data_IF_750396302361
#
_entry.id   IF_750396302361
#
_cell.length_a   1.000
_cell.length_b   1.000
_cell.length_c   1.000
_cell.angle_alpha   90.00
_cell.angle_beta   90.00
_cell.angle_gamma   90.00
#
_symmetry.space_group_name_H-M   'P 1'
#
loop_
_entity.id
_entity.type
_entity.pdbx_description
1 polymer ?
#
# COMPACT_ATOMS: atom_id res chain seq x y z
N UNK A 1 30.78 -66.35 51.79
CA UNK A 1 30.47 -66.78 50.48
C UNK A 1 29.37 -66.00 50.05
N UNK A 2 27.89 -66.07 50.39
CA UNK A 2 26.57 -65.71 49.92
C UNK A 2 26.34 -64.02 49.83
N UNK A 3 26.83 -62.90 50.54
CA UNK A 3 27.12 -61.67 50.48
C UNK A 3 27.96 -61.06 49.20
N UNK A 4 28.90 -61.58 49.16
CA UNK A 4 29.87 -61.26 48.19
C UNK A 4 28.93 -61.72 46.59
N UNK A 5 28.66 -62.59 46.30
CA UNK A 5 27.76 -63.00 45.34
C UNK A 5 26.68 -62.11 44.77
N UNK A 6 25.52 -61.61 46.18
CA UNK A 6 24.66 -60.65 45.85
C UNK A 6 25.00 -59.54 45.90
N UNK A 7 26.38 -58.63 45.96
CA UNK A 7 26.91 -57.35 45.81
C UNK A 7 27.29 -57.41 44.62
N UNK A 8 27.87 -58.71 44.21
CA UNK A 8 28.04 -58.43 42.17
C UNK A 8 26.84 -58.63 41.47
N UNK A 9 26.05 -59.07 42.09
CA UNK A 9 24.39 -59.63 40.83
C UNK A 9 23.76 -57.72 40.64
N UNK A 10 23.89 -57.31 42.53
CA UNK A 10 22.96 -55.93 41.98
C UNK A 10 24.23 -54.93 41.36
N UNK A 11 25.62 -55.18 41.40
CA UNK A 11 26.16 -53.83 40.31
C UNK A 11 26.25 -54.29 39.29
N UNK A 12 25.68 -55.87 38.81
CA UNK A 12 25.89 -55.81 37.16
C UNK A 12 24.52 -55.39 37.11
N UNK A 13 23.32 -55.77 37.56
CA UNK A 13 21.80 -55.27 37.27
C UNK A 13 22.00 -53.35 37.29
N UNK A 14 22.77 -53.03 38.26
CA UNK A 14 22.68 -51.40 38.23
C UNK A 14 23.44 -51.22 36.85
N UNK A 15 24.14 -52.03 36.44
CA UNK A 15 25.52 -51.41 35.46
C UNK A 15 24.43 -51.47 33.88
N UNK A 16 23.48 -52.70 34.05
CA UNK A 16 22.72 -53.28 32.68
C UNK A 16 21.74 -51.40 33.01
N UNK A 17 20.52 -51.64 34.28
CA UNK A 17 20.12 -50.06 33.94
C UNK A 17 20.92 -48.81 33.50
N UNK A 18 21.86 -48.60 33.97
CA UNK A 18 22.34 -47.28 33.48
C UNK A 18 22.46 -47.65 32.12
N UNK A 19 23.08 -48.53 31.61
CA UNK A 19 23.25 -48.67 29.81
C UNK A 19 21.93 -48.06 29.20
N UNK A 20 21.12 -48.73 29.88
CA UNK A 20 19.82 -48.77 29.41
C UNK A 20 19.13 -47.12 29.46
N UNK A 21 19.31 -46.36 30.28
CA UNK A 21 19.16 -44.88 30.77
C UNK A 21 19.86 -44.50 29.46
N UNK A 22 21.27 -44.84 30.23
CA UNK A 22 22.29 -43.69 28.87
C UNK A 22 21.81 -43.94 27.27
N UNK A 23 21.41 -45.23 27.00
CA UNK A 23 20.73 -45.40 25.37
C UNK A 23 19.34 -44.85 24.94
N UNK A 24 18.27 -44.28 26.10
CA UNK A 24 17.34 -44.15 26.00
C UNK A 24 17.58 -42.50 26.16
N UNK A 25 18.46 -41.87 27.06
CA UNK A 25 18.84 -40.47 26.46
C UNK A 25 19.58 -39.94 25.77
N UNK A 26 20.31 -40.85 25.07
CA UNK A 26 20.75 -40.83 24.07
C UNK A 26 19.59 -40.54 22.80
N UNK A 27 18.81 -41.75 22.51
CA UNK A 27 17.99 -41.57 21.14
C UNK A 27 17.39 -40.17 21.73
N UNK A 28 17.17 -39.96 22.75
CA UNK A 28 16.06 -38.78 23.07
C UNK A 28 16.82 -37.50 22.79
N UNK A 29 18.00 -37.13 23.04
CA UNK A 29 19.01 -36.31 21.97
C UNK A 29 19.05 -36.12 20.54
N UNK A 30 19.25 -37.59 20.57
CA UNK A 30 19.49 -37.25 18.79
C UNK A 30 18.38 -37.25 18.28
N UNK A 31 16.61 -37.91 18.74
CA UNK A 31 15.91 -37.27 18.37
C UNK A 31 15.19 -36.08 18.60
N UNK A 32 16.08 -35.24 19.33
CA UNK A 32 15.48 -33.85 19.41
C UNK A 32 16.75 -32.92 18.45
N UNK A 33 18.03 -33.28 18.36
CA UNK A 33 18.52 -32.92 17.55
C UNK A 33 17.99 -32.86 15.99
N UNK A 34 17.73 -34.23 15.25
CA UNK A 34 17.45 -33.96 14.31
C UNK A 34 15.66 -32.87 14.12
N UNK A 35 14.74 -33.13 15.27
CA UNK A 35 14.02 -32.45 15.47
C UNK A 35 14.26 -30.86 15.23
N UNK A 36 15.25 -30.11 15.54
CA UNK A 36 15.69 -29.08 15.59
C UNK A 36 16.57 -28.78 14.07
N UNK A 37 16.98 -29.64 13.82
CA UNK A 37 17.97 -29.59 11.82
C UNK A 37 16.36 -29.66 10.91
N UNK A 38 15.32 -30.51 11.15
CA UNK A 38 14.66 -30.16 10.18
C UNK A 38 13.64 -29.38 10.96
N UNK A 39 13.35 -28.89 11.57
CA UNK A 39 12.93 -27.43 12.30
C UNK A 39 13.45 -26.37 11.30
N UNK A 40 14.73 -26.36 11.20
CA UNK A 40 15.68 -25.21 11.11
C UNK A 40 15.54 -25.51 9.06
N UNK A 41 15.53 -26.55 8.53
CA UNK A 41 15.29 -26.32 7.35
C UNK A 41 13.86 -26.23 6.69
N UNK A 42 12.70 -26.43 7.25
CA UNK A 42 11.84 -25.83 6.98
C UNK A 42 11.46 -24.65 7.20
N UNK A 43 12.24 -23.96 8.72
CA UNK A 43 12.09 -22.21 8.75
C UNK A 43 12.60 -21.51 7.55
N UNK A 44 13.91 -22.02 7.31
CA UNK A 44 14.78 -21.14 6.14
C UNK A 44 13.63 -21.39 5.11
N UNK A 45 13.32 -22.28 4.30
CA UNK A 45 12.26 -22.61 3.46
C UNK A 45 11.15 -21.86 3.56
N UNK A 46 10.61 -21.80 4.43
CA UNK A 46 9.68 -20.96 4.80
C UNK A 46 10.02 -19.33 4.47
N UNK A 47 11.16 -18.69 4.88
CA UNK A 47 11.38 -17.75 5.28
C UNK A 47 11.67 -17.25 3.47
N UNK A 48 12.87 -17.87 3.39
CA UNK A 48 12.74 -17.78 1.70
C UNK A 48 11.86 -17.63 0.63
N UNK A 49 10.47 -18.56 0.82
CA UNK A 49 9.23 -18.08 -0.08
C UNK A 49 8.67 -17.01 0.62
N UNK A 50 8.64 -16.39 1.97
CA UNK A 50 8.25 -15.59 2.14
C UNK A 50 8.73 -13.88 1.38
N UNK A 51 10.39 -14.21 1.43
CA UNK A 51 11.43 -12.65 0.74
C UNK A 51 11.15 -13.48 -0.73
N UNK A 52 10.43 -14.05 -1.28
CA UNK A 52 10.57 -14.08 -2.57
C UNK A 52 10.11 -12.81 -3.74
N UNK A 53 10.52 -11.92 -2.98
CA UNK A 53 10.14 -10.86 -4.41
C UNK A 53 10.63 -9.44 -3.43
N UNK A 54 11.88 -8.82 -3.67
CA UNK A 54 12.28 -7.29 -2.86
C UNK A 54 11.33 -6.75 -3.45
N UNK A 55 10.48 -5.65 -2.87
CA UNK A 55 9.41 -4.57 -3.20
C UNK A 55 10.02 -4.12 -3.80
N UNK A 56 10.12 -3.20 -5.18
CA UNK A 56 10.52 -2.12 -5.69
C UNK A 56 10.70 -3.07 -6.99
N UNK A 57 11.77 -4.13 -7.36
CA UNK A 57 12.08 -4.89 -8.42
C UNK A 57 11.38 -5.02 -9.66
N UNK A 58 9.75 -4.90 -9.50
CA UNK A 58 8.81 -5.57 -10.58
C UNK A 58 8.18 -4.02 -10.98
N UNK A 59 8.34 -3.14 -9.94
CA UNK A 59 7.66 -1.86 -10.03
C UNK A 59 8.99 -0.99 -11.04
N UNK A 60 10.16 -1.44 -10.91
CA UNK A 60 11.55 -0.96 -11.54
C UNK A 60 10.92 -1.04 -13.34
N UNK A 61 10.88 -2.31 -13.53
CA UNK A 61 10.57 -2.72 -14.77
C UNK A 61 9.62 -2.27 -15.63
N UNK A 62 8.46 -1.86 -14.97
CA UNK A 62 7.78 -0.74 -15.85
C UNK A 62 7.67 0.69 -15.92
N UNK A 63 8.73 0.93 -14.88
CA UNK A 63 8.53 2.61 -14.68
C UNK A 63 9.77 3.75 -15.29
N UNK A 64 10.01 4.26 -15.72
CA UNK A 64 11.36 5.00 -15.24
C UNK A 64 11.56 6.35 -15.01
N UNK A 65 12.55 7.18 -15.03
CA UNK A 65 12.47 8.49 -14.51
C UNK A 65 11.73 9.33 -15.27
N UNK A 66 11.54 10.18 -14.40
CA UNK A 66 10.20 11.41 -15.03
C UNK A 66 11.17 12.92 -14.26
N UNK A 67 11.44 13.70 -14.77
CA UNK A 67 12.03 14.98 -14.32
C UNK A 67 11.22 16.00 -13.19
N UNK A 68 9.73 15.57 -13.73
CA UNK A 68 8.89 16.21 -12.88
C UNK A 68 8.15 15.53 -11.75
N UNK A 69 7.91 13.92 -12.04
CA UNK A 69 7.09 13.69 -11.71
C UNK A 69 8.21 12.34 -10.36
N UNK A 70 9.60 12.48 -10.83
CA UNK A 70 10.31 11.58 -10.00
C UNK A 70 10.51 10.31 -10.48
N UNK A 71 9.32 9.87 -11.36
CA UNK A 71 8.97 8.54 -11.90
C UNK A 71 7.71 8.61 -12.22
N UNK A 72 7.79 7.74 -13.57
CA UNK A 72 6.68 7.75 -14.43
C UNK A 72 6.16 6.46 -15.11
N UNK A 73 5.21 5.74 -15.31
CA UNK A 73 5.44 4.46 -16.45
C UNK A 73 5.47 3.99 -17.41
N UNK A 74 6.54 3.50 -18.09
CA UNK A 74 7.33 3.36 -19.02
C UNK A 74 5.94 2.84 -20.66
N UNK A 75 5.90 3.53 -21.69
CA UNK A 75 5.08 3.15 -22.65
C UNK A 75 5.69 1.37 -23.11
N UNK A 76 4.06 1.01 -22.93
CA UNK A 76 4.52 -0.03 -24.25
C UNK A 76 4.83 -1.75 -22.96
N UNK A 77 5.13 -1.38 -21.44
CA UNK A 77 6.08 -2.30 -20.80
C UNK A 77 5.01 -2.94 -20.34
N UNK A 78 6.13 -4.32 -19.42
CA UNK A 78 5.32 -5.01 -18.60
C UNK A 78 6.49 -5.24 -17.59
N UNK A 79 5.28 -6.20 -16.14
CA UNK A 79 5.86 -6.67 -15.18
C UNK A 79 5.42 -7.81 -14.73
N UNK A 80 5.70 -8.59 -14.28
CA UNK A 80 4.86 -9.95 -13.37
C UNK A 80 4.92 -9.76 -12.18
N UNK A 81 4.30 -9.54 -11.31
CA UNK A 81 4.07 -9.28 -9.61
C UNK A 81 3.68 -11.00 -9.30
N UNK A 82 5.08 -11.31 -8.44
CA UNK A 82 4.68 -12.89 -7.74
C UNK A 82 4.60 -12.33 -6.20
N UNK A 83 4.07 -12.72 -5.76
CA UNK A 83 3.59 -13.22 -3.66
C UNK A 83 3.13 -13.83 -3.99
N UNK A 84 3.11 -14.42 -2.62
CA UNK A 84 2.09 -15.48 -1.64
C UNK A 84 0.67 -15.85 -1.96
N UNK A 85 -0.03 -14.06 -2.64
CA UNK A 85 -1.58 -14.26 -2.43
C UNK A 85 -1.87 -14.08 -3.96
N UNK A 86 -0.99 -13.46 -4.38
CA UNK A 86 -1.22 -13.32 -6.13
C UNK A 86 0.04 -13.42 -6.86
N UNK A 87 -0.08 -13.19 -8.37
CA UNK A 87 0.11 -13.48 -9.01
C UNK A 87 -0.36 -12.96 -10.31
N UNK A 88 0.21 -11.30 -10.43
CA UNK A 88 -0.32 -10.61 -11.60
C UNK A 88 0.42 -9.43 -12.48
N UNK A 89 -0.15 -10.01 -14.13
CA UNK A 89 0.90 -9.44 -14.91
C UNK A 89 0.41 -7.83 -14.89
N UNK A 90 1.46 -6.89 -14.86
CA UNK A 90 1.05 -5.55 -15.34
C UNK A 90 1.39 -4.94 -16.57
N UNK A 91 0.59 -4.76 -17.20
CA UNK A 91 0.63 -3.98 -18.40
C UNK A 91 0.18 -2.57 -18.65
N UNK A 92 1.71 -1.65 -19.48
CA UNK A 92 0.85 -0.40 -19.60
C UNK A 92 0.76 -0.25 -21.49
N UNK A 93 -0.34 0.78 -21.22
CA UNK A 93 -0.53 0.89 -22.69
C UNK A 93 0.79 1.82 -23.68
N UNK A 94 0.13 2.58 -24.58
CA UNK A 94 1.59 3.22 -25.86
C UNK A 94 1.13 4.97 -24.67
N UNK A 95 0.55 5.00 -23.87
CA UNK A 95 0.93 6.85 -23.34
C UNK A 95 1.31 5.94 -21.64
N UNK A 96 1.69 5.11 -21.64
CA UNK A 96 2.36 4.41 -20.29
C UNK A 96 0.96 4.59 -19.11
N UNK A 97 -0.12 4.30 -19.60
CA UNK A 97 -1.10 3.42 -18.06
C UNK A 97 -1.43 2.60 -18.20
N UNK A 98 -1.44 2.12 -17.23
CA UNK A 98 -2.35 1.01 -17.14
C UNK A 98 -3.54 0.51 -17.16
N UNK A 99 -4.33 0.75 -18.67
CA UNK A 99 -5.57 0.79 -19.04
C UNK A 99 -5.25 0.63 -20.73
N UNK A 100 -6.67 0.51 -21.42
CA UNK A 100 -6.06 -0.13 -22.74
C UNK A 100 -6.02 1.17 -23.19
N UNK A 101 -5.80 1.39 -24.44
CA UNK A 101 -5.37 2.57 -25.46
C UNK A 101 -6.93 3.29 -25.22
N UNK A 102 -6.42 4.60 -25.03
CA UNK A 102 -7.44 5.86 -24.87
C UNK A 102 -6.88 7.05 -25.90
N UNK A 103 -7.78 7.09 -26.90
CA UNK A 103 -7.89 8.40 -27.88
C UNK A 103 -7.94 9.86 -26.69
N UNK A 104 -6.82 11.07 -26.67
CA UNK A 104 -7.04 11.77 -26.26
C UNK A 104 -8.45 12.91 -26.01
N UNK A 105 -9.24 12.70 -27.00
CA UNK A 105 -10.19 13.22 -27.44
C UNK A 105 -11.32 12.01 -26.70
N UNK A 106 -12.44 12.38 -26.30
CA UNK A 106 -13.36 11.16 -26.02
C UNK A 106 -14.46 11.35 -27.44
N UNK A 107 -14.81 9.92 -27.19
CA UNK A 107 -15.94 9.83 -28.04
C UNK A 107 -16.98 10.33 -27.84
N UNK A 108 -18.11 10.67 -29.29
CA UNK A 108 -18.86 11.38 -28.92
C UNK A 108 -19.97 10.84 -28.41
N UNK A 109 -20.42 11.88 -27.11
CA UNK A 109 -21.70 11.12 -26.04
C UNK A 109 -21.34 9.94 -25.11
N UNK A 110 -19.90 10.49 -24.60
CA UNK A 110 -18.98 8.87 -23.12
C UNK A 110 -18.43 10.18 -22.48
N UNK A 111 -19.30 9.25 -21.64
CA UNK A 111 -18.80 10.21 -20.02
C UNK A 111 -17.16 9.68 -19.46
N UNK A 112 -16.65 10.56 -19.90
CA UNK A 112 -15.38 10.39 -19.03
C UNK A 112 -14.79 10.96 -17.89
N UNK A 113 -14.37 9.81 -17.00
CA UNK A 113 -13.92 9.81 -15.87
C UNK A 113 -12.38 9.51 -15.58
N UNK A 114 -11.23 10.66 -15.29
CA UNK A 114 -10.07 10.35 -14.95
C UNK A 114 -9.69 9.86 -13.14
N UNK A 115 -9.24 8.82 -13.09
CA UNK A 115 -8.90 7.97 -11.27
C UNK A 115 -7.64 8.21 -11.56
N UNK A 116 -7.02 9.55 -10.74
CA UNK A 116 -5.98 9.79 -9.72
C UNK A 116 -6.18 9.00 -8.90
N UNK A 117 -4.48 8.89 -8.13
CA UNK A 117 -4.68 7.91 -7.04
C UNK A 117 -3.14 7.19 -7.10
N UNK A 118 -2.68 6.08 -6.56
CA UNK A 118 -1.48 5.90 -6.17
C UNK A 118 -1.58 4.10 -6.55
N UNK A 119 -0.97 3.44 -5.63
CA UNK A 119 -1.01 1.63 -6.16
C UNK A 119 -2.54 1.25 -5.67
N UNK A 120 -3.62 1.89 -5.41
CA UNK A 120 -4.79 1.32 -4.78
C UNK A 120 -5.86 1.94 -6.31
N UNK A 121 -5.43 2.81 -6.90
CA UNK A 121 -5.77 2.67 -8.34
C UNK A 121 -5.19 1.90 -9.18
N UNK A 122 -3.93 2.27 -9.29
CA UNK A 122 -3.23 1.35 -10.22
C UNK A 122 -3.46 -0.17 -10.35
N UNK A 123 -3.63 -1.00 -9.17
CA UNK A 123 -4.30 -1.91 -8.66
C UNK A 123 -3.23 -3.11 -9.18
N UNK A 124 -1.90 -2.89 -8.75
CA UNK A 124 -0.97 -3.82 -9.39
C UNK A 124 -1.27 -5.06 -8.57
N UNK A 125 -1.93 -5.11 -8.00
CA UNK A 125 -2.37 -6.64 -6.35
C UNK A 125 -3.26 -7.54 -7.73
N UNK A 126 -4.28 -7.10 -8.53
CA UNK A 126 -5.13 -8.31 -9.27
C UNK A 126 -5.19 -7.64 -10.62
N UNK A 127 -6.25 -8.16 -11.37
CA UNK A 127 -5.51 -8.38 -12.63
C UNK A 127 -6.60 -6.80 -13.49
N UNK A 128 -6.04 -6.57 -14.62
CA UNK A 128 -6.42 -4.85 -15.26
C UNK A 128 -7.97 -4.75 -14.77
N UNK A 129 -8.76 -5.79 -15.48
CA UNK A 129 -10.37 -6.15 -14.92
C UNK A 129 -10.94 -6.21 -13.86
N UNK A 130 -9.95 -5.97 -12.80
CA UNK A 130 -10.43 -6.65 -11.60
C UNK A 130 -9.96 -5.31 -10.82
N UNK A 131 -9.69 -4.11 -11.58
CA UNK A 131 -9.42 -3.05 -10.79
C UNK A 131 -10.28 -2.36 -10.67
N UNK A 132 -10.82 -1.14 -9.75
CA UNK A 132 -11.51 -0.14 -9.50
C UNK A 132 -11.99 0.53 -10.69
N UNK A 133 -11.53 0.57 -11.47
CA UNK A 133 -11.40 1.84 -12.96
C UNK A 133 -12.13 0.97 -13.46
N UNK A 134 -12.03 -0.03 -13.85
CA UNK A 134 -12.53 -1.28 -14.74
C UNK A 134 -13.83 -1.46 -14.37
N UNK A 135 -13.93 -1.88 -13.04
CA UNK A 135 -14.86 -2.27 -12.23
C UNK A 135 -16.08 -1.00 -12.30
N UNK A 136 -15.74 -0.13 -12.23
CA UNK A 136 -16.92 1.24 -12.19
C UNK A 136 -16.84 1.34 -14.02
N UNK A 137 -16.09 1.75 -14.55
CA UNK A 137 -16.63 1.38 -16.47
C UNK A 137 -17.59 0.30 -16.57
N UNK A 138 -17.60 -0.82 -16.26
CA UNK A 138 -18.24 -2.17 -16.69
C UNK A 138 -19.36 -1.90 -15.93
N UNK A 139 -19.64 -1.39 -14.92
CA UNK A 139 -21.21 -1.19 -14.08
C UNK A 139 -21.81 0.16 -14.94
N UNK A 140 -20.79 1.29 -15.14
CA UNK A 140 -21.59 2.67 -15.93
C UNK A 140 -21.65 1.93 -17.33
N UNK A 141 -21.34 0.94 -17.79
CA UNK A 141 -21.68 0.71 -19.29
C UNK A 141 -23.26 -0.07 -19.59
N UNK A 142 -23.12 -1.36 -17.97
CA UNK A 142 -23.60 -1.93 -18.24
C UNK A 142 -25.20 -1.34 -17.53
N UNK A 143 -25.21 -0.26 -17.25
CA UNK A 143 -26.08 0.82 -16.83
C UNK A 143 -27.19 1.69 -17.70
N UNK A 144 -26.34 1.40 -19.31
CA UNK A 144 -26.66 1.90 -20.05
C UNK A 144 -25.80 3.33 -20.55
N UNK A 145 -25.15 3.90 -19.80
CA UNK A 145 -24.20 4.95 -19.25
C UNK A 145 -23.15 5.00 -20.20
N UNK A 146 -22.47 5.18 -21.54
CA UNK A 146 -21.66 4.71 -22.37
C UNK A 146 -20.09 5.82 -21.32
N UNK A 147 -19.48 4.63 -21.14
CA UNK A 147 -18.29 5.59 -20.32
C UNK A 147 -16.91 5.02 -20.26
N UNK A 148 -16.17 5.65 -20.40
CA UNK A 148 -14.54 5.63 -20.07
C UNK A 148 -14.29 6.06 -18.42
N UNK A 149 -13.07 4.88 -17.88
CA UNK A 149 -12.23 5.47 -16.93
C UNK A 149 -11.23 5.05 -16.85
N UNK A 150 -10.53 6.45 -17.08
CA UNK A 150 -9.09 6.19 -16.90
C UNK A 150 -8.14 5.77 -15.93
N UNK A 151 -7.56 5.18 -15.83
CA UNK A 151 -6.47 4.66 -14.58
C UNK A 151 -5.23 5.36 -15.18
N UNK A 152 -5.06 6.65 -13.93
CA UNK A 152 -4.21 7.84 -13.95
C UNK A 152 -3.56 7.25 -12.45
N UNK A 153 -3.63 5.89 -11.96
CA UNK A 153 -2.79 5.59 -10.52
C UNK A 153 -1.60 5.23 -11.10
N UNK A 154 -0.96 5.93 -9.70
CA UNK A 154 0.54 5.31 -9.65
C UNK A 154 1.43 4.97 -8.71
N UNK A 155 1.71 3.75 -8.04
CA UNK A 155 2.48 3.55 -7.34
C UNK A 155 3.12 3.89 -6.53
N UNK A 156 2.87 4.64 -5.28
CA UNK A 156 3.88 5.06 -4.32
C UNK A 156 3.96 6.86 -4.55
N UNK A 157 2.91 7.34 -5.55
CA UNK A 157 2.73 8.62 -5.93
C UNK A 157 1.82 9.47 -4.05
N UNK A 158 1.64 10.54 -4.57
CA UNK A 158 1.29 11.47 -3.30
C UNK A 158 0.58 12.25 -3.74
N UNK A 159 -0.26 12.66 -3.24
CA UNK A 159 -1.26 14.17 -3.86
C UNK A 159 -0.64 15.12 -5.01
N UNK A 160 0.81 15.70 -4.21
CA UNK A 160 1.40 16.53 -5.45
C UNK A 160 1.90 15.61 -6.65
N UNK A 161 2.33 14.64 -6.62
CA UNK A 161 2.55 13.77 -7.98
C UNK A 161 1.47 13.34 -8.69
N UNK A 162 -0.08 13.40 -8.07
CA UNK A 162 -1.32 12.97 -8.57
C UNK A 162 -1.60 14.50 -9.29
N UNK A 163 -1.27 15.79 -8.35
CA UNK A 163 -1.80 17.18 -9.39
C UNK A 163 -0.57 17.17 -10.34
N UNK A 164 0.53 16.93 -10.19
CA UNK A 164 1.61 17.33 -10.93
C UNK A 164 1.37 16.12 -12.73
N UNK A 165 0.69 15.02 -12.37
CA UNK A 165 0.38 14.09 -13.61
C UNK A 165 -1.24 14.67 -13.94
N UNK A 166 -1.85 15.10 -13.25
CA UNK A 166 -3.42 15.69 -13.94
C UNK A 166 -2.69 16.95 -15.22
N UNK A 167 -1.37 18.14 -14.36
CA UNK A 167 -1.23 18.97 -15.41
C UNK A 167 -0.40 18.94 -16.33
N UNK A 168 0.30 17.74 -16.29
CA UNK A 168 1.00 17.31 -17.79
C UNK A 168 0.45 16.39 -18.33
N UNK A 169 -0.15 15.86 -17.78
CA UNK A 169 -0.99 14.34 -18.89
C UNK A 169 -2.49 14.13 -19.20
N UNK A 170 -2.85 14.68 -17.66
CA UNK A 170 -4.26 13.75 -17.16
C UNK A 170 -5.26 15.06 -17.82
N UNK A 171 -5.02 16.03 -17.75
CA UNK A 171 -6.37 17.31 -18.16
C UNK A 171 -6.51 17.12 -19.64
N UNK A 172 -5.56 16.03 -20.68
CA UNK A 172 -5.72 16.31 -21.62
C UNK A 172 -6.38 15.36 -22.25
N UNK A 173 -6.42 14.34 -21.34
CA UNK A 173 -7.70 13.21 -21.78
C UNK A 173 -9.30 13.75 -21.16
N UNK A 174 -9.56 15.22 -21.10
CA UNK A 174 -10.44 16.25 -21.24
C UNK A 174 -11.72 15.13 -20.33
N UNK A 175 -11.45 14.75 -19.22
CA UNK A 175 -12.56 14.27 -18.42
C UNK A 175 -13.77 14.66 -17.86
N UNK A 176 -14.55 14.44 -18.06
CA UNK A 176 -16.08 15.20 -17.12
C UNK A 176 -15.76 15.30 -15.78
N UNK A 177 -15.40 14.13 -15.37
CA UNK A 177 -14.91 14.17 -13.84
C UNK A 177 -13.54 13.98 -13.50
N UNK A 178 -12.68 13.85 -12.65
CA UNK A 178 -11.59 13.39 -12.12
C UNK A 178 -12.03 13.12 -10.36
N UNK A 179 -11.43 11.55 -10.31
CA UNK A 179 -11.83 11.23 -8.81
C UNK A 179 -10.33 11.15 -8.21
N UNK A 180 -10.26 11.70 -7.49
CA UNK A 180 -8.90 11.84 -6.33
C UNK A 180 -9.00 10.42 -5.36
N UNK A 181 -8.87 9.32 -5.15
CA UNK A 181 -8.58 8.04 -4.55
C UNK A 181 -7.52 8.70 -3.89
N UNK A 182 -7.48 9.18 -2.15
CA UNK A 182 -7.17 9.83 -1.23
C UNK A 182 -7.02 8.71 -0.20
N UNK A 183 -5.92 8.48 -0.05
CA UNK A 183 -4.66 7.07 1.10
C UNK A 183 -4.50 8.25 2.40
N UNK A 184 -4.04 7.55 3.71
CA UNK A 184 -3.38 7.96 4.14
C UNK A 184 -1.80 8.23 3.84
N UNK A 185 -1.40 8.05 3.06
CA UNK A 185 0.16 8.15 2.56
C UNK A 185 -0.08 9.42 1.77
N UNK A 186 -1.02 10.22 0.71
CA UNK A 186 -1.18 10.98 0.08
C UNK A 186 -0.51 12.28 1.05
N UNK A 187 -0.58 12.06 2.55
CA UNK A 187 0.02 13.37 3.28
C UNK A 187 1.29 13.14 3.89
N UNK A 188 1.12 12.03 3.88
CA UNK A 188 2.56 11.71 4.48
C UNK A 188 3.85 11.69 3.93
N UNK A 189 3.55 11.19 2.58
CA UNK A 189 4.61 11.01 1.97
C UNK A 189 4.66 12.72 0.98
N UNK A 190 4.15 13.47 1.46
CA UNK A 190 4.25 14.88 0.75
C UNK A 190 5.70 15.57 1.07
N UNK A 191 5.83 14.98 2.37
CA UNK A 191 7.46 16.05 2.76
C UNK A 191 8.92 14.93 2.43
N UNK A 192 8.18 13.65 1.87
CA UNK A 192 8.86 12.67 1.84
C UNK A 192 10.18 13.35 0.52
N UNK A 193 11.36 13.13 0.85
CA UNK A 193 12.41 13.37 -0.43
C UNK A 193 12.03 12.15 -1.49
N UNK A 194 12.41 11.07 -0.97
CA UNK A 194 12.10 10.07 -2.10
C UNK A 194 11.32 8.62 -1.67
N UNK A 195 10.64 8.17 -2.77
CA UNK A 195 9.82 6.86 -2.54
C UNK A 195 10.83 5.61 -2.54
N UNK A 196 11.24 4.70 -1.48
CA UNK A 196 12.15 3.29 -1.79
C UNK A 196 13.18 3.97 -2.30
N UNK A 197 13.98 5.34 -1.91
CA UNK A 197 15.25 5.74 -2.55
C UNK A 197 15.18 6.13 -4.20
N UNK A 198 13.66 6.55 -4.63
CA UNK A 198 13.74 6.96 -5.81
C UNK A 198 13.12 8.19 -5.59
N UNK A 199 14.00 9.63 -5.99
CA UNK A 199 13.47 11.08 -5.68
C UNK A 199 12.64 11.54 -6.38
N UNK A 200 11.55 12.40 -5.46
CA UNK A 200 10.47 12.91 -5.67
C UNK A 200 10.25 14.26 -5.87
N UNK A 201 9.25 15.23 -6.50
CA UNK A 201 9.17 16.51 -6.43
C UNK A 201 8.76 16.89 -4.81
N UNK A 202 8.59 17.85 -4.35
CA UNK A 202 7.76 18.50 -3.47
C UNK A 202 7.35 19.75 -3.57
N UNK A 203 6.16 20.18 -3.10
CA UNK A 203 5.95 21.75 -3.22
C UNK A 203 6.39 21.98 -1.86
N UNK A 204 6.11 23.21 -1.69
CA UNK A 204 6.92 24.78 -0.75
C UNK A 204 5.13 25.90 -0.62
N UNK A 205 5.20 25.72 0.56
CA UNK A 205 4.07 26.76 0.82
C UNK A 205 4.24 28.35 0.37
N UNK A 206 3.55 28.90 -0.71
CA UNK A 206 4.01 30.35 -0.86
C UNK A 206 2.77 31.04 0.28
N UNK A 207 3.00 32.36 -0.09
CA UNK A 207 1.97 33.43 0.07
C UNK A 207 0.64 32.83 -0.08
N UNK A 208 -0.24 32.33 -1.39
CA UNK A 208 -0.99 32.85 -1.64
C UNK A 208 -1.10 30.83 -2.41
N UNK A 209 -0.34 30.25 -2.84
CA UNK A 209 -0.62 29.12 -3.38
C UNK A 209 0.49 28.37 -3.14
N UNK A 210 0.40 26.88 -3.83
CA UNK A 210 1.62 26.36 -3.28
C UNK A 210 2.54 26.42 -4.62
N UNK A 211 3.98 26.22 -4.49
CA UNK A 211 5.40 26.36 -5.22
C UNK A 211 5.98 24.96 -5.41
N UNK A 212 5.69 24.81 -6.90
CA UNK A 212 6.80 23.69 -7.25
C UNK A 212 8.62 23.97 -6.91
N UNK A 213 8.60 22.94 -5.80
CA UNK A 213 10.11 23.48 -5.16
C UNK A 213 10.91 22.39 -5.84
N UNK A 214 11.60 21.18 -5.36
CA UNK A 214 12.17 19.95 -5.81
C UNK A 214 12.20 19.83 -7.81
N UNK A 215 12.65 20.97 -8.53
CA UNK A 215 12.08 20.61 -9.88
C UNK A 215 13.27 21.29 -10.44
N UNK A 216 13.98 20.31 -11.24
CA UNK A 216 14.02 18.89 -11.73
C UNK A 216 13.92 18.01 -10.92
N UNK A 217 13.45 16.94 -10.63
CA UNK A 217 13.37 15.61 -9.87
C UNK A 217 15.18 15.40 -10.41
N UNK A 218 16.40 15.12 -9.54
CA UNK A 218 17.12 14.57 -9.99
C UNK A 218 17.47 13.17 -10.40
N UNK A 219 17.68 12.61 -11.36
CA UNK A 219 17.64 11.16 -11.37
C UNK A 219 18.84 10.38 -10.37
N UNK A 220 18.47 9.86 -9.76
CA UNK A 220 19.49 8.89 -9.14
C UNK A 220 20.38 8.25 -9.98
N UNK A 221 22.03 8.40 -9.58
CA UNK A 221 22.73 7.50 -10.05
C UNK A 221 22.03 5.47 -10.15
N UNK A 222 22.17 5.52 -11.64
CA UNK A 222 22.25 4.18 -11.31
C UNK A 222 23.44 3.07 -10.92
N UNK A 223 23.20 3.01 -9.80
CA UNK A 223 24.26 2.00 -9.21
C UNK A 223 24.17 0.83 -9.99
N UNK A 224 25.23 0.35 -10.61
CA UNK A 224 25.19 -0.40 -11.19
C UNK A 224 24.45 -1.71 -11.08
N UNK A 225 23.49 -1.58 -11.62
CA UNK A 225 22.27 -3.02 -11.15
C UNK A 225 23.30 -4.56 -11.17
N UNK A 226 23.55 -4.79 -9.89
CA UNK A 226 24.02 -6.15 -9.87
C UNK A 226 23.14 -6.77 -10.30
N UNK A 227 23.23 -6.99 -11.67
CA UNK A 227 22.42 -8.19 -12.25
C UNK A 227 23.03 -9.47 -12.04
N UNK A 228 21.94 -10.24 -11.47
CA UNK A 228 21.89 -11.46 -11.32
C UNK A 228 21.34 -11.76 -10.16
N UNK A 229 20.62 -12.56 -9.92
CA UNK A 229 20.00 -13.25 -9.21
C UNK A 229 20.63 -12.92 -7.26
N UNK A 230 20.88 -12.24 -7.06
CA UNK A 230 20.85 -11.86 -5.59
C UNK A 230 20.17 -13.31 -4.69
N UNK A 231 20.44 -14.00 -4.42
CA UNK A 231 20.46 -14.98 -3.47
C UNK A 231 19.69 -13.97 -2.47
N UNK A 232 18.68 -14.47 -1.49
CA UNK A 232 17.65 -13.96 -0.53
C UNK A 232 19.17 -13.84 0.38
N UNK A 233 19.71 -13.02 1.33
CA UNK A 233 20.37 -12.76 1.97
C UNK A 233 20.16 -13.78 3.39
N UNK A 234 21.14 -14.91 3.20
CA UNK A 234 21.18 -15.79 4.03
C UNK A 234 20.89 -15.11 5.75
N UNK A 235 19.60 -15.39 5.88
CA UNK A 235 18.98 -15.48 7.55
C UNK A 235 20.67 -15.96 8.49
N UNK A 236 20.89 -14.63 9.38
CA UNK A 236 22.08 -14.73 10.25
C UNK A 236 21.22 -15.26 10.97
N UNK A 237 22.51 -16.54 11.50
CA UNK A 237 22.00 -17.19 12.94
C UNK A 237 21.02 -18.59 12.36
N UNK A 238 20.05 -18.62 13.23
CA UNK A 238 18.61 -19.94 13.26
C UNK A 238 17.60 -19.24 13.04
N UNK A 239 17.00 -19.52 11.52
CA UNK A 239 16.17 -19.29 11.10
C UNK A 239 14.35 -19.65 12.14
N UNK A 240 14.93 -20.54 12.79
CA UNK A 240 14.11 -21.75 13.66
C UNK A 240 13.84 -20.27 14.75
N UNK A 241 14.93 -20.16 15.40
CA UNK A 241 14.69 -19.76 16.19
C UNK A 241 14.42 -18.35 16.16
N UNK A 242 14.47 -17.27 15.14
CA UNK A 242 14.30 -16.27 14.72
C UNK A 242 12.26 -15.82 14.11
N UNK A 243 12.04 -17.08 13.59
CA UNK A 243 10.59 -17.49 14.03
C UNK A 243 10.07 -17.45 15.56
N UNK A 244 10.96 -18.64 15.77
CA UNK A 244 9.60 -18.85 17.29
C UNK A 244 9.63 -17.70 18.45
N UNK A 245 10.58 -16.22 17.87
CA UNK A 245 10.85 -15.36 18.56
C UNK A 245 10.02 -14.56 17.91
N UNK A 246 9.76 -14.31 16.88
CA UNK A 246 8.94 -13.29 16.51
C UNK A 246 7.41 -13.88 16.63
N UNK A 247 7.17 -14.85 16.49
CA UNK A 247 5.82 -15.69 16.75
C UNK A 247 5.53 -15.53 18.79
N UNK A 248 6.79 -15.54 19.58
CA UNK A 248 6.48 -15.08 20.71
C UNK A 248 6.13 -13.60 21.12
N UNK A 249 6.69 -13.17 20.49
CA UNK A 249 6.54 -10.80 20.51
C UNK A 249 5.20 -11.04 19.84
N UNK A 250 4.55 -12.01 19.07
CA UNK A 250 3.40 -11.20 18.70
C UNK A 250 2.30 -11.88 19.48
N UNK A 251 2.52 -13.32 20.20
CA UNK A 251 1.51 -14.03 20.94
C UNK A 251 1.43 -13.78 21.85
N UNK A 252 2.66 -13.89 22.49
CA UNK A 252 2.90 -14.14 23.86
C UNK A 252 3.77 -13.17 24.43
N UNK A 253 3.90 -11.84 24.43
CA UNK A 253 4.84 -10.57 24.55
C UNK A 253 5.67 -10.66 26.21
N UNK A 254 5.21 -11.11 27.29
CA UNK A 254 5.62 -11.44 28.30
C UNK A 254 6.43 -12.54 28.29
N UNK A 255 6.37 -13.60 27.54
CA UNK A 255 7.70 -14.62 27.60
C UNK A 255 8.36 -14.60 26.76
N UNK A 256 8.55 -13.69 25.70
CA UNK A 256 8.72 -12.99 25.22
C UNK A 256 10.28 -12.20 25.66
N UNK A 257 9.72 -11.55 26.44
CA UNK A 257 10.76 -10.38 27.19
C UNK A 257 11.27 -10.96 28.27
N UNK A 258 10.34 -12.49 28.94
CA UNK A 258 11.04 -12.38 30.07
C UNK A 258 12.42 -13.51 29.82
N UNK A 259 12.37 -14.58 28.85
CA UNK A 259 13.28 -15.20 27.67
C UNK A 259 14.36 -14.16 27.35
N UNK A 260 14.13 -12.83 26.62
CA UNK A 260 15.10 -12.15 26.70
C UNK A 260 15.69 -11.54 27.67
N UNK A 261 15.38 -11.29 29.10
CA UNK A 261 16.30 -11.17 30.11
C UNK A 261 16.86 -12.40 30.22
N UNK A 262 16.76 -13.44 30.28
CA UNK A 262 17.42 -14.37 30.23
C UNK A 262 18.24 -14.86 29.59
N UNK A 263 18.59 -13.66 28.53
CA UNK A 263 19.56 -13.91 27.60
C UNK A 263 19.80 -14.88 26.22
N UNK A 264 18.89 -15.19 26.21
CA UNK A 264 18.25 -16.24 25.22
C UNK A 264 18.30 -15.45 24.05
N UNK A 265 18.00 -14.29 23.73
CA UNK A 265 18.15 -13.31 22.28
C UNK A 265 18.45 -12.04 22.80
N UNK A 266 18.71 -11.10 21.85
CA UNK A 266 18.59 -9.63 22.11
C UNK A 266 16.80 -8.91 22.36
N UNK A 267 16.44 -8.12 23.00
CA UNK A 267 14.97 -7.96 22.84
C UNK A 267 14.39 -7.23 21.59
N UNK A 268 13.36 -7.63 21.03
CA UNK A 268 13.07 -6.63 19.76
C UNK A 268 12.98 -5.20 20.33
N UNK A 269 14.04 -4.58 19.60
CA UNK A 269 13.66 -3.04 19.60
C UNK A 269 12.18 -2.55 19.80
N UNK A 270 11.89 -2.04 20.54
CA UNK A 270 10.45 -1.21 20.77
C UNK A 270 10.37 -0.13 19.49
N UNK A 271 9.95 -0.88 18.48
CA UNK A 271 9.94 -0.06 17.07
C UNK A 271 9.18 1.14 17.19
N UNK A 272 9.59 2.27 17.25
CA UNK A 272 8.96 3.54 17.21
C UNK A 272 8.00 3.04 16.42
N UNK A 273 6.45 3.66 15.97
CA UNK A 273 5.19 3.45 15.11
C UNK A 273 6.03 4.09 14.19
N UNK A 274 5.72 2.90 12.79
CA UNK A 274 5.84 3.77 11.65
C UNK A 274 5.57 5.18 11.03
N UNK A 275 6.25 5.30 10.74
CA UNK A 275 5.99 7.07 10.19
C UNK A 275 4.08 7.20 10.12
N UNK A 276 3.72 6.19 9.00
CA UNK A 276 2.46 5.74 8.85
C UNK A 276 1.20 5.56 9.67
N UNK A 277 1.82 5.36 11.03
CA UNK A 277 1.04 5.22 12.16
C UNK A 277 0.58 7.21 12.96
N UNK A 278 1.99 7.78 12.67
CA UNK A 278 1.90 9.11 13.38
C UNK A 278 0.09 9.68 12.55
N UNK A 279 -0.52 9.24 11.38
CA UNK A 279 -1.68 10.12 11.01
C UNK A 279 -2.94 9.78 11.99
N UNK A 280 -2.65 8.78 12.50
CA UNK A 280 -3.81 7.90 13.81
C UNK A 280 -3.21 8.44 15.14
N UNK A 281 -2.43 8.93 15.43
CA UNK A 281 -2.01 9.78 16.46
C UNK A 281 -2.96 11.01 17.05
N UNK A 282 -3.23 10.38 18.34
CA UNK A 282 -4.65 11.38 19.04
C UNK A 282 -4.41 12.62 19.03
N UNK A 283 -3.18 12.62 19.31
CA UNK A 283 -2.66 14.32 19.76
C UNK A 283 -1.83 14.98 18.04
N UNK A 284 -2.26 15.95 17.99
CA UNK A 284 -1.67 17.09 16.66
C UNK A 284 0.22 16.97 16.73
N UNK A 285 0.73 16.50 16.08
CA UNK A 285 1.96 16.63 15.86
C UNK A 285 2.26 17.07 15.02
N UNK A 286 3.23 18.14 14.84
CA UNK A 286 3.41 19.11 14.32
C UNK A 286 3.88 18.98 12.77
N UNK A 287 4.62 17.75 12.39
CA UNK A 287 4.83 17.00 10.93
C UNK A 287 3.55 16.69 10.52
N UNK A 288 2.78 16.22 11.16
CA UNK A 288 1.83 15.82 10.16
C UNK A 288 0.60 16.95 10.37
N UNK A 289 0.51 17.45 11.23
CA UNK A 289 -0.90 18.99 10.52
C UNK A 289 0.34 19.59 9.35
N UNK A 290 1.59 20.18 9.32
CA UNK A 290 1.67 20.44 8.35
C UNK A 290 1.93 19.65 6.92
N UNK A 291 1.86 18.60 6.83
CA UNK A 291 1.42 18.03 6.10
C UNK A 291 0.04 18.42 5.62
N UNK A 292 -0.78 18.41 5.98
CA UNK A 292 -2.12 17.98 5.89
C UNK A 292 -2.70 19.52 5.44
N UNK A 293 -1.61 20.63 5.75
CA UNK A 293 -2.36 22.21 5.37
C UNK A 293 -1.12 22.31 3.89
N UNK A 294 -0.42 21.32 4.01
CA UNK A 294 0.04 21.63 2.36
C UNK A 294 -0.72 21.05 1.49
N UNK A 295 -1.58 19.58 1.83
CA UNK A 295 -2.52 18.50 1.25
C UNK A 295 -3.45 19.37 0.97
N UNK A 296 -3.81 20.37 2.04
CA UNK A 296 -5.33 21.22 1.52
C UNK A 296 -5.08 22.14 0.47
N UNK A 297 -3.69 22.82 0.27
CA UNK A 297 -3.35 23.87 -0.30
C UNK A 297 -2.86 23.11 -2.07
N UNK A 298 -2.84 22.18 -1.94
CA UNK A 298 -2.24 21.40 -3.17
C UNK A 298 -3.71 20.74 -4.06
N UNK A 299 -4.75 20.50 -2.98
CA UNK A 299 -6.34 20.10 -3.60
C UNK A 299 -6.98 21.43 -3.90
N UNK A 300 -6.75 22.72 -3.22
CA UNK A 300 -7.42 24.19 -3.94
C UNK A 300 -6.91 24.17 -5.01
N UNK A 301 -5.55 23.69 -5.47
CA UNK A 301 -4.81 23.96 -6.67
C UNK A 301 -5.48 22.92 -7.53
N UNK A 302 -5.10 22.18 -7.23
CA UNK A 302 -5.77 20.83 -7.93
C UNK A 302 -7.39 21.08 -8.34
N UNK A 303 -8.55 21.32 -7.22
CA UNK A 303 -9.76 21.98 -7.40
C UNK A 303 -9.91 23.03 -8.71
N UNK A 304 -9.13 24.22 -8.76
CA UNK A 304 -9.09 24.96 -9.43
C UNK A 304 -8.71 24.75 -10.96
N UNK A 305 -7.71 24.25 -11.30
CA UNK A 305 -7.21 23.46 -12.00
C UNK A 305 -8.36 22.85 -13.23
N UNK A 306 -8.90 21.63 -12.36
CA UNK A 306 -9.92 21.17 -12.74
C UNK A 306 -11.24 21.91 -12.85
N UNK A 307 -11.70 22.73 -12.53
CA UNK A 307 -12.69 23.26 -12.27
C UNK A 307 -12.46 24.53 -13.67
N UNK A 308 -11.10 24.90 -14.05
CA UNK A 308 -11.55 25.79 -15.34
C UNK A 308 -10.68 25.20 -16.92
N UNK A 309 -10.66 23.43 -16.68
CA UNK A 309 -10.53 22.89 -17.57
C UNK A 309 -12.24 22.38 -17.75
N UNK A 310 -13.71 22.70 -17.21
CA UNK A 310 -14.38 22.63 -16.98
C UNK A 310 -15.09 21.50 -16.65
N UNK A 311 -14.20 20.32 -16.01
CA UNK A 311 -14.04 19.11 -15.51
C UNK A 311 -14.68 19.35 -13.66
N UNK A 312 -15.26 18.01 -12.94
CA UNK A 312 -15.26 18.21 -11.88
C UNK A 312 -14.48 17.45 -11.12
N UNK A 313 -14.55 18.03 -9.85
CA UNK A 313 -13.36 17.08 -8.84
C UNK A 313 -14.26 16.53 -8.30
N UNK A 314 -13.81 15.16 -7.60
CA UNK A 314 -14.81 14.60 -6.19
C UNK A 314 -13.57 13.80 -5.67
N UNK A 315 -13.54 13.83 -4.18
CA UNK A 315 -12.34 12.83 -3.58
C UNK A 315 -13.05 11.66 -3.02
N UNK A 316 -12.46 10.65 -3.54
CA UNK A 316 -12.68 9.35 -3.35
C UNK A 316 -11.52 9.14 -1.74
N UNK A 317 -12.38 8.91 -0.28
CA UNK A 317 -11.27 7.93 1.10
C UNK A 317 -11.07 6.82 1.07
N UNK A 318 -9.71 6.26 0.86
CA UNK A 318 -9.67 5.02 0.78
C UNK A 318 -9.10 4.96 2.56
N UNK A 319 -10.24 3.96 2.87
CA UNK A 319 -9.60 3.51 4.50
C UNK A 319 -8.11 2.44 4.86
N UNK A 320 -7.61 2.89 5.61
CA UNK A 320 -6.61 1.84 5.40
C UNK A 320 -7.15 0.19 6.31
N UNK A 321 -5.98 -0.52 6.14
CA UNK A 321 -7.07 -1.93 6.31
C UNK A 321 -7.24 -2.36 7.87
N UNK A 322 -6.57 -1.50 8.47
CA UNK A 322 -6.62 -1.29 10.27
C UNK A 322 -8.30 -0.93 10.59
N UNK A 323 -8.76 0.51 9.67
CA UNK A 323 -9.42 0.83 9.72
C UNK A 323 -10.63 0.30 9.54
N UNK A 324 -10.85 -0.73 8.98
CA UNK A 324 -11.97 -1.64 8.39
C UNK A 324 -12.20 -3.12 9.25
N UNK A 325 -10.71 -3.31 8.98
CA UNK A 325 -10.31 -4.82 9.95
C UNK A 325 -10.18 -4.40 11.37
N UNK A 326 -11.16 -4.77 12.67
CA UNK A 326 -10.60 -5.15 14.12
C UNK A 326 -9.27 -5.97 14.18
N UNK A 327 -9.19 -7.06 13.54
CA UNK A 327 -8.25 -8.10 13.45
C UNK A 327 -6.91 -7.25 13.39
N UNK A 328 -6.99 -7.07 12.25
CA UNK A 328 -5.80 -5.74 11.71
C UNK A 328 -5.40 -4.83 12.85
N UNK A 329 -6.33 -4.01 13.35
CA UNK A 329 -5.95 -3.38 13.98
C UNK A 329 -5.42 -3.99 15.53
N UNK A 330 -5.73 -5.07 15.91
CA UNK A 330 -5.82 -5.85 17.13
C UNK A 330 -3.82 -6.27 16.59
N UNK A 331 -3.97 -6.29 15.72
CA UNK A 331 -2.36 -7.09 15.53
C UNK A 331 -1.67 -5.99 15.59
N UNK A 332 -1.65 -4.88 14.61
CA UNK A 332 -0.95 -3.57 14.86
C UNK A 332 -1.01 -3.35 16.04
N UNK A 333 -1.66 -2.87 17.19
CA UNK A 333 -1.60 -2.79 18.63
C UNK A 333 -0.49 -3.47 19.10
N UNK A 334 -0.47 -5.19 18.89
CA UNK A 334 0.59 -6.15 19.66
C UNK A 334 1.64 -5.61 18.94
N UNK A 335 1.75 -5.67 17.69
CA UNK A 335 3.34 -5.62 16.82
C UNK A 335 3.95 -4.27 17.37
N UNK A 336 3.38 -2.93 17.52
CA UNK A 336 3.76 -1.70 17.78
C UNK A 336 3.52 -1.56 19.69
N UNK A 337 3.23 -2.62 19.87
CA UNK A 337 2.83 -2.15 21.60
C UNK A 337 2.48 -1.17 22.18
N UNK A 338 1.38 -0.63 21.04
CA UNK A 338 0.64 0.82 20.84
C UNK A 338 -0.33 0.89 22.22
N UNK A 339 -0.14 2.02 23.11
CA UNK A 339 -1.21 2.16 24.16
C UNK A 339 -2.17 1.79 23.44
N UNK A 340 -3.41 1.85 24.62
CA UNK A 340 -4.76 2.14 24.39
C UNK A 340 -5.00 3.57 25.04
N UNK A 341 -6.22 4.18 23.72
CA UNK A 341 -6.70 5.78 23.81
C UNK A 341 -5.60 6.62 23.51
N UNK A 342 -4.21 6.39 23.26
CA UNK A 342 -3.23 6.74 22.33
C UNK A 342 -3.36 7.23 20.55
N UNK A 343 -4.69 6.44 20.08
CA UNK A 343 -4.82 6.34 18.67
C UNK A 343 -5.89 6.24 18.52
N UNK A 344 -6.61 7.28 16.88
CA UNK A 344 -7.83 7.32 17.08
C UNK A 344 -7.57 6.96 15.47
N UNK A 345 -8.09 5.98 14.66
CA UNK A 345 -9.09 5.42 13.64
C UNK A 345 -9.27 5.85 12.43
N UNK A 346 -10.21 6.87 12.99
CA UNK A 346 -11.02 7.63 11.96
C UNK A 346 -10.57 9.19 12.15
N UNK A 347 -9.43 9.29 13.12
CA UNK A 347 -8.62 10.67 13.07
C UNK A 347 -8.57 11.08 11.13
N UNK A 348 -7.89 10.29 10.39
CA UNK A 348 -7.69 9.91 8.98
C UNK A 348 -8.99 11.04 8.07
N UNK A 349 -10.02 9.76 8.58
CA UNK A 349 -11.47 10.67 7.95
C UNK A 349 -11.66 11.66 8.35
N UNK A 350 -11.48 11.61 9.42
CA UNK A 350 -12.57 13.18 10.33
C UNK A 350 -11.21 14.36 9.47
N UNK A 351 -10.46 14.24 9.32
CA UNK A 351 -9.63 15.46 8.76
C UNK A 351 -10.15 15.28 6.89
N UNK A 352 -9.99 14.63 6.44
CA UNK A 352 -10.62 14.46 4.84
C UNK A 352 -11.88 14.67 4.47
N UNK A 353 -12.60 14.48 5.77
CA UNK A 353 -14.01 15.29 5.83
C UNK A 353 -14.47 16.99 6.21
N UNK A 354 -13.55 17.21 6.99
CA UNK A 354 -13.27 18.54 7.49
C UNK A 354 -12.32 19.75 5.90
N UNK A 355 -11.37 18.94 5.62
CA UNK A 355 -10.57 19.33 4.31
C UNK A 355 -11.54 19.46 3.45
N UNK A 356 -12.51 18.28 2.58
CA UNK A 356 -13.28 18.20 1.91
C UNK A 356 -14.52 19.44 1.56
N UNK A 357 -15.22 19.58 3.36
CA UNK A 357 -15.92 20.21 3.40
C UNK A 357 -15.45 21.63 3.14
N UNK A 358 -14.01 22.07 3.93
CA UNK A 358 -13.44 23.82 3.71
C UNK A 358 -13.14 24.04 2.28
N UNK A 359 -12.81 22.95 1.24
CA UNK A 359 -12.90 23.40 -0.07
C UNK A 359 -13.96 22.87 -1.20
N UNK A 360 -14.90 22.47 -0.65
CA UNK A 360 -16.16 22.27 -1.08
C UNK A 360 -15.87 21.25 -2.12
N UNK A 361 -15.56 20.19 -1.93
CA UNK A 361 -14.79 19.42 -2.89
C UNK A 361 -16.04 18.07 -2.35
N UNK A 362 -16.57 17.16 -3.39
CA UNK A 362 -17.65 16.30 -3.17
C UNK A 362 -16.76 14.74 -2.63
N UNK A 363 -17.45 14.43 -1.73
CA UNK A 363 -16.41 13.28 -0.66
C UNK A 363 -17.00 11.85 -0.89
N UNK A 364 -16.79 10.43 -1.45
CA UNK A 364 -16.92 9.31 -1.26
C UNK A 364 -16.10 8.51 -0.45
N UNK A 365 -17.03 8.50 0.94
CA UNK A 365 -16.50 7.97 1.39
C UNK A 365 -16.15 5.65 1.77
N UNK A 366 -15.30 5.55 1.53
CA UNK A 366 -15.42 3.86 0.87
C UNK A 366 -15.47 3.21 2.49
N UNK A 367 -14.98 3.97 3.81
CA UNK A 367 -15.43 3.12 4.58
C UNK A 367 -16.37 2.34 5.41
N UNK A 368 -17.73 3.04 4.97
CA UNK A 368 -18.98 1.94 5.29
C UNK A 368 -19.36 1.12 4.46
N UNK A 369 -18.91 1.16 3.53
CA UNK A 369 -19.01 0.01 2.48
C UNK A 369 -18.22 -1.09 2.49
N UNK A 370 -16.91 -0.70 2.48
CA UNK A 370 -15.63 -1.62 2.58
C UNK A 370 -15.95 -2.79 4.03
N UNK A 371 -16.06 -1.63 5.34
CA UNK A 371 -16.62 -2.02 7.03
C UNK A 371 -17.56 -3.61 6.60
N UNK A 372 -18.91 -3.06 5.91
CA UNK A 372 -20.27 -3.70 5.91
C UNK A 372 -19.94 -4.93 4.89
N UNK A 373 -18.85 -4.84 3.75
CA UNK A 373 -18.37 -6.17 3.19
C UNK A 373 -17.49 -7.05 3.83
N UNK A 374 -16.89 -6.67 4.91
CA UNK A 374 -16.11 -7.65 5.47
C UNK A 374 -16.75 -8.86 6.30
N UNK A 375 -16.34 -10.04 5.96
CA UNK A 375 -16.97 -11.36 6.84
C UNK A 375 -16.12 -12.26 7.03
N UNK A 376 -16.44 -13.40 7.67
CA UNK A 376 -14.92 -13.97 7.84
C UNK A 376 -14.65 -14.84 7.11
N UNK A 377 -13.40 -15.16 6.63
CA UNK A 377 -12.83 -15.43 5.23
C UNK A 377 -13.06 -15.06 4.16
N UNK A 378 -13.62 -13.91 4.03
CA UNK A 378 -13.82 -13.11 2.91
C UNK A 378 -13.40 -11.30 3.06
N UNK A 379 -12.00 -11.40 2.99
CA UNK A 379 -12.06 -9.94 3.25
C UNK A 379 -11.46 -9.26 1.78
N UNK A 380 -12.19 -7.94 2.43
CA UNK A 380 -11.86 -7.00 1.08
C UNK A 380 -10.26 -6.57 0.69
N UNK A 381 -9.42 -7.01 1.99
CA UNK A 381 -7.93 -6.67 1.66
C UNK A 381 -7.30 -8.01 1.66
N UNK A 382 -5.99 -7.81 0.88
CA UNK A 382 -4.79 -8.70 0.95
C UNK A 382 -4.73 -9.63 2.43
N UNK A 383 -4.49 -10.91 2.57
CA UNK A 383 -3.98 -10.96 3.95
C UNK A 383 -2.28 -10.30 4.80
N UNK A 384 -1.59 -10.50 3.46
CA UNK A 384 -0.36 -10.03 4.41
C UNK A 384 0.42 -8.23 3.49
N UNK A 385 -0.64 -8.12 2.58
CA UNK A 385 -0.49 -7.11 1.89
C UNK A 385 -1.75 -6.02 2.15
N UNK A 386 -1.24 -4.95 2.38
CA UNK A 386 -1.90 -3.63 2.93
C UNK A 386 -3.18 -3.42 1.79
N UNK A 387 -2.93 -3.49 1.01
CA UNK A 387 -4.15 -3.02 -0.49
C UNK A 387 -5.52 -4.07 -0.88
N UNK A 388 -6.31 -3.45 -1.63
CA UNK A 388 -7.30 -4.19 -2.09
C UNK A 388 -7.18 -5.52 -2.39
N UNK A 389 -7.80 -6.62 -2.33
CA UNK A 389 -8.06 -7.75 -3.38
C UNK A 389 -9.13 -7.79 -4.64
N UNK A 390 -9.31 -8.31 -5.41
CA UNK A 390 -10.41 -8.25 -6.42
C UNK A 390 -11.72 -7.69 -5.95
N UNK A 391 -12.30 -8.68 -4.71
CA UNK A 391 -13.53 -7.94 -3.97
C UNK A 391 -13.26 -6.66 -3.40
N UNK A 392 -12.08 -6.40 -2.83
CA UNK A 392 -12.22 -4.87 -2.76
C UNK A 392 -12.26 -3.49 -3.36
N UNK A 393 -12.08 -3.83 -4.15
CA UNK A 393 -12.22 -3.12 -6.07
C UNK A 393 -12.90 -3.04 -6.33
N UNK A 394 -14.00 -4.24 -6.36
CA UNK A 394 -15.34 -4.51 -6.89
C UNK A 394 -16.35 -3.65 -5.64
N UNK A 395 -15.85 -3.75 -4.49
CA UNK A 395 -16.74 -3.14 -3.56
C UNK A 395 -16.15 -1.64 -3.74
N UNK A 396 -15.17 -1.02 -3.56
CA UNK A 396 -15.23 0.18 -4.03
C UNK A 396 -15.55 1.07 -5.22
N UNK A 397 -15.88 0.23 -6.39
CA UNK A 397 -16.13 0.45 -7.64
C UNK A 397 -17.56 0.54 -7.17
N UNK A 398 -18.72 -0.27 -6.56
CA UNK A 398 -19.96 -0.38 -6.55
C UNK A 398 -19.99 0.84 -5.71
N UNK A 399 -19.46 1.48 -4.58
CA UNK A 399 -20.06 2.15 -3.46
C UNK A 399 -19.80 3.50 -4.58
N UNK A 400 -18.76 3.88 -5.61
CA UNK A 400 -18.08 5.13 -6.23
C UNK A 400 -19.47 5.29 -7.39
N UNK A 401 -19.80 4.01 -7.75
CA UNK A 401 -21.33 3.91 -8.80
C UNK A 401 -22.25 4.20 -8.27
N UNK A 402 -22.63 3.80 -6.53
CA UNK A 402 -23.85 3.92 -6.04
C UNK A 402 -23.99 5.71 -5.92
N UNK A 403 -22.99 6.22 -5.53
CA UNK A 403 -22.62 8.00 -5.63
C UNK A 403 -22.75 8.20 -6.26
N UNK A 404 -22.11 7.92 -7.52
CA UNK A 404 -22.70 9.05 -9.06
C UNK A 404 -24.34 8.76 -9.20
N UNK A 405 -24.91 7.71 -8.73
CA UNK A 405 -26.45 7.88 -8.91
C UNK A 405 -27.12 8.56 -8.89
N UNK A 406 -27.00 8.96 -6.51
CA UNK A 406 -27.42 9.06 -5.93
C UNK A 406 -27.06 10.63 -5.93
N UNK A 407 -26.11 10.82 -6.19
CA UNK A 407 -25.54 12.50 -6.33
C UNK A 407 -25.94 13.41 -7.09
N UNK A 408 -26.88 12.61 -8.70
CA UNK A 408 -26.87 13.47 -9.55
C UNK A 408 -25.33 14.30 -10.34
N UNK A 409 -24.41 13.43 -10.07
CA UNK A 409 -23.03 13.42 -11.17
C UNK A 409 -22.82 12.77 -12.07
N UNK A 410 -24.18 12.03 -12.28
CA UNK A 410 -24.10 11.42 -14.07
C UNK A 410 -24.50 12.66 -15.32
N UNK A 411 -23.74 12.63 -16.16
CA UNK A 411 -24.57 13.68 -17.26
C UNK A 411 -25.71 13.30 -17.26
N UNK A 412 -26.06 14.33 -18.58
CA UNK A 412 -27.60 14.05 -18.79
C UNK A 412 -27.58 12.34 -19.56
N UNK A 413 -26.79 12.57 -20.51
CA UNK A 413 -26.68 10.98 -21.46
C UNK A 413 -27.15 9.55 -20.67
N UNK A 414 -26.35 9.37 -19.11
CA UNK A 414 -26.57 9.10 -18.51
C UNK A 414 -27.74 9.26 -17.40
N UNK A 415 -28.96 9.95 -17.55
CA UNK A 415 -29.74 10.31 -16.34
C UNK A 415 -29.43 11.56 -15.29
N UNK A 416 -28.35 11.52 -15.61
CA UNK A 416 -28.19 12.77 -14.56
C UNK A 416 -27.97 14.09 -15.04
N UNK A 417 -26.70 15.52 -14.58
CA UNK A 417 -27.14 16.89 -15.11
C UNK A 417 -25.92 17.17 -15.13
N UNK A 418 -24.74 16.73 -14.88
CA UNK A 418 -23.52 17.47 -15.41
C UNK A 418 -22.90 17.40 -17.23
N UNK A 419 -22.05 18.33 -17.84
CA UNK A 419 -21.98 18.80 -18.50
C UNK A 419 -20.88 17.41 -19.39
N UNK A 420 -21.01 17.02 -20.82
CA UNK A 420 -20.20 16.02 -21.37
C UNK A 420 -18.97 16.27 -21.19
N UNK A 421 -18.89 17.58 -21.61
CA UNK A 421 -17.77 18.05 -22.52
C UNK A 421 -16.97 18.93 -21.20
N UNK A 422 -15.92 18.74 -20.98
CA UNK A 422 -14.46 19.84 -20.33
C UNK A 422 -14.03 20.54 -21.50
N UNK A 423 -13.51 21.92 -21.48
CA UNK A 423 -12.63 22.62 -22.01
C UNK A 423 -11.55 21.73 -22.64
N UNK A 424 -11.01 22.72 -23.75
CA UNK A 424 -9.48 21.87 -24.26
C UNK A 424 -8.68 22.58 -22.93
N UNK A 425 -7.88 21.37 -22.64
CA UNK A 425 -6.68 22.05 -21.60
C UNK A 425 -5.35 23.12 -22.35
N UNK A 426 -5.06 23.88 -21.37
CA UNK A 426 -3.69 24.02 -22.01
C UNK A 426 -2.61 23.49 -21.63
N UNK A 427 -1.58 22.68 -22.14
CA UNK A 427 -0.45 21.90 -22.04
C UNK A 427 0.18 22.85 -20.48
N UNK A 428 0.46 22.36 -19.44
CA UNK A 428 1.37 22.88 -18.26
C UNK A 428 2.67 22.91 -18.72
N UNK A 429 3.53 24.03 -18.82
CA UNK A 429 4.74 23.77 -18.93
C UNK A 429 5.15 24.60 -17.91
N UNK A 430 6.05 23.26 -16.77
CA UNK A 430 6.65 23.55 -15.59
C UNK A 430 7.95 24.29 -15.51
N UNK A 431 8.46 24.78 -16.96
CA UNK A 431 9.79 26.24 -16.83
C UNK A 431 9.05 27.48 -16.37
N UNK A 432 7.74 27.46 -16.91
CA UNK A 432 6.87 28.68 -16.63
C UNK A 432 7.16 29.18 -15.40
N UNK A 433 6.82 28.01 -14.74
CA UNK A 433 6.54 28.70 -12.86
C UNK A 433 7.79 28.69 -12.09
N UNK A 434 9.19 28.46 -12.56
CA UNK A 434 10.14 28.28 -11.92
C UNK A 434 11.03 30.03 -12.47
N UNK A 435 10.53 30.33 -13.30
CA UNK A 435 10.89 32.22 -13.63
C UNK A 435 10.19 32.79 -12.75
N UNK A 436 10.73 33.25 -11.49
CA UNK A 436 10.94 34.44 -11.10
C UNK A 436 10.55 35.50 -11.89
N UNK A 437 9.89 36.63 -12.17
CA UNK A 437 10.09 37.73 -12.35
C UNK A 437 10.81 38.80 -12.23
#
# INVERSE_FOLDING_TARGET
>A
MRVATRLRKNAAVMSVRRREWLVRLSLIVVSLLLFLVVGEIAARILISRQNGGKEGKEQARYTEYDPLLGWRKRKMASATYKRREYTVEVKTNSQGLRDPERSLEPPPQTFRILALGDSFVEGYTVDLKDTVTKRLESRLNDSGCAAEVINGGTAGYSTDQEYLFYRSDGARYRPSLVLLFFFWNDVIYLDRQDYFGTPKPAFEMGDAQVKLHRYPVKEKPKEASSSEDEKPEPVEGSALLAMIRERLWLGAPDVHDALARLGLWNPIPKSSPRLEMLVYDQRDLAPVEDAWEKAEAILKSLKQDVEDHGSTLALVYIPGKMEVQEASWKATRQLYRLKDGAWNLDKVRQKVERLTSTLHIPLIDLNPALKAAEQPFRSTYLMFDGHWNARGHDEAASAVFDWLKTSKSLPEVCGGTLPLQARSAQVFDPALQTREP
#
